data_IF_019783161138
#
_entry.id   IF_019783161138
#
_cell.length_a   1.000
_cell.length_b   1.000
_cell.length_c   1.000
_cell.angle_alpha   90.00
_cell.angle_beta   90.00
_cell.angle_gamma   90.00
#
_symmetry.space_group_name_H-M   'P 1'
#
loop_
_entity.id
_entity.type
_entity.pdbx_description
1 polymer ?
#
# COMPACT_ATOMS: atom_id res chain seq x y z
N UNK A 1 -17.84 -38.86 18.34
CA UNK A 1 -17.33 -37.42 18.40
C UNK A 1 -16.08 -37.05 19.00
N UNK A 2 -14.85 -37.11 18.24
CA UNK A 2 -14.33 -36.93 17.87
C UNK A 2 -13.40 -35.27 18.62
N UNK A 3 -13.05 -35.07 19.70
CA UNK A 3 -12.31 -33.48 20.62
C UNK A 3 -11.70 -33.34 19.24
N UNK A 4 -11.13 -32.90 18.20
CA UNK A 4 -10.59 -31.84 17.87
C UNK A 4 -9.79 -31.14 18.66
N UNK A 5 -8.73 -32.21 18.77
CA UNK A 5 -7.26 -31.73 19.98
C UNK A 5 -6.80 -30.55 19.04
N UNK A 6 -7.32 -28.92 19.51
CA UNK A 6 -6.20 -27.60 19.50
C UNK A 6 -5.00 -27.91 19.29
N UNK A 7 -4.39 -28.26 19.09
CA UNK A 7 -2.98 -28.17 19.27
C UNK A 7 -1.96 -26.92 19.13
N UNK A 8 -1.55 -26.51 20.26
CA UNK A 8 -1.46 -25.41 20.59
C UNK A 8 -0.04 -25.05 20.52
N UNK A 9 0.77 -26.38 19.77
CA UNK A 9 1.79 -25.85 19.44
C UNK A 9 1.96 -25.50 17.62
N UNK A 10 0.96 -25.77 16.75
CA UNK A 10 -0.08 -25.35 15.44
C UNK A 10 -0.15 -23.65 16.05
N UNK A 11 -1.24 -23.46 16.93
CA UNK A 11 -1.48 -22.13 17.08
C UNK A 11 -0.08 -21.61 17.34
N UNK A 12 0.74 -21.72 18.32
CA UNK A 12 2.28 -20.63 18.33
C UNK A 12 2.48 -20.91 17.39
N UNK A 13 2.98 -21.86 16.23
CA UNK A 13 4.02 -21.45 14.80
C UNK A 13 3.10 -20.77 13.87
N UNK A 14 1.46 -20.66 14.15
CA UNK A 14 0.61 -19.63 13.86
C UNK A 14 0.81 -18.21 14.30
N UNK A 15 1.05 -17.91 15.29
CA UNK A 15 1.11 -16.70 15.94
C UNK A 15 2.42 -16.45 15.82
N UNK A 16 3.74 -17.13 15.64
CA UNK A 16 5.05 -16.52 15.13
C UNK A 16 5.55 -16.42 13.51
N UNK A 17 3.90 -17.24 13.08
CA UNK A 17 3.86 -16.52 11.58
C UNK A 17 3.56 -15.19 11.22
N UNK A 18 3.36 -14.34 11.98
CA UNK A 18 3.14 -12.97 11.49
C UNK A 18 4.30 -12.54 11.28
N UNK A 19 4.19 -12.62 9.84
CA UNK A 19 5.50 -11.93 9.41
C UNK A 19 5.01 -10.33 9.34
N UNK A 20 4.82 -9.45 10.12
CA UNK A 20 4.43 -8.37 10.10
C UNK A 20 5.96 -7.22 10.69
N UNK A 21 6.49 -7.64 11.39
CA UNK A 21 7.57 -7.24 12.45
C UNK A 21 8.89 -7.28 11.66
N UNK A 22 9.12 -5.96 11.09
CA UNK A 22 10.80 -5.22 10.85
C UNK A 22 11.65 -6.34 10.97
N UNK A 23 12.65 -7.54 10.14
CA UNK A 23 13.18 -8.49 11.00
C UNK A 23 15.06 -7.17 10.22
N UNK A 24 15.45 -6.41 11.87
CA UNK A 24 16.44 -5.92 11.96
C UNK A 24 17.81 -6.89 12.56
N UNK A 25 17.63 -8.03 12.26
CA UNK A 25 18.64 -8.94 12.48
C UNK A 25 19.70 -9.33 11.35
N UNK A 26 19.52 -9.74 10.22
CA UNK A 26 20.56 -9.82 9.37
C UNK A 26 21.04 -8.40 8.61
N UNK A 27 22.13 -8.10 8.46
CA UNK A 27 23.00 -7.30 7.29
C UNK A 27 22.12 -6.79 7.18
N UNK A 28 21.61 -5.20 7.50
CA UNK A 28 21.09 -4.05 7.08
C UNK A 28 21.49 -4.10 5.54
N UNK A 29 20.32 -4.37 4.53
CA UNK A 29 20.62 -4.22 3.06
C UNK A 29 19.51 -3.17 3.08
N UNK A 30 19.84 -2.28 1.91
CA UNK A 30 19.06 -1.50 1.40
C UNK A 30 17.91 -2.12 0.72
N UNK A 31 17.86 -3.03 0.60
CA UNK A 31 16.83 -3.90 -0.13
C UNK A 31 15.58 -4.45 0.71
N UNK A 32 16.10 -5.00 1.69
CA UNK A 32 15.30 -5.41 3.28
C UNK A 32 14.68 -3.68 3.81
N UNK A 33 15.06 -2.67 4.42
CA UNK A 33 14.63 -1.71 4.60
C UNK A 33 13.65 -1.15 3.78
N UNK A 34 13.79 -0.57 2.33
CA UNK A 34 13.23 -0.51 1.53
C UNK A 34 11.70 -1.83 1.81
N UNK A 35 11.88 -3.09 1.54
CA UNK A 35 10.78 -4.04 1.49
C UNK A 35 9.79 -4.04 3.30
N UNK A 36 10.24 -3.28 3.76
CA UNK A 36 9.57 -3.56 5.17
C UNK A 36 8.86 -2.33 5.45
N UNK A 37 9.41 -1.09 4.52
CA UNK A 37 8.73 0.47 4.52
C UNK A 37 7.60 0.10 3.35
N UNK A 38 7.89 -0.47 2.45
CA UNK A 38 6.64 -0.34 1.12
C UNK A 38 5.38 -0.49 1.77
N UNK A 39 4.47 -1.77 2.47
CA UNK A 39 3.29 -1.95 3.01
C UNK A 39 2.88 -1.00 3.61
N UNK A 40 3.53 0.06 4.70
CA UNK A 40 3.44 1.11 5.07
C UNK A 40 3.35 2.33 4.43
N UNK A 41 4.24 2.88 3.29
CA UNK A 41 3.22 3.53 2.28
C UNK A 41 2.38 3.45 1.87
N UNK A 42 1.94 1.91 1.42
CA UNK A 42 0.95 2.48 0.61
C UNK A 42 -0.41 2.19 1.31
N UNK A 43 -0.32 2.32 2.26
CA UNK A 43 -1.69 2.75 3.51
C UNK A 43 -1.47 3.97 3.69
N UNK A 44 -0.52 4.45 4.08
CA UNK A 44 -0.84 5.75 4.20
C UNK A 44 -1.16 6.66 2.61
N UNK A 45 -0.27 5.94 1.37
CA UNK A 45 -0.87 6.65 0.47
C UNK A 45 -2.40 6.56 -0.08
N UNK A 46 -3.04 4.87 0.07
CA UNK A 46 -4.60 5.28 0.37
C UNK A 46 -5.52 5.79 0.79
N UNK A 47 -4.82 6.10 2.15
CA UNK A 47 -5.38 7.06 2.81
C UNK A 47 -5.20 8.52 2.74
N UNK A 48 -4.30 9.14 2.20
CA UNK A 48 -4.04 10.56 1.65
C UNK A 48 -4.42 10.59 -0.06
N UNK A 49 -4.77 9.34 -0.28
CA UNK A 49 -5.60 9.33 -1.80
C UNK A 49 -7.36 9.47 -1.59
N UNK A 50 -7.37 8.84 -0.34
CA UNK A 50 -9.24 9.48 -0.22
C UNK A 50 -9.29 10.66 0.41
N UNK A 51 -8.44 11.22 1.04
CA UNK A 51 -8.54 12.51 1.89
C UNK A 51 -8.63 13.28 0.60
N UNK A 52 -7.48 13.06 -0.10
CA UNK A 52 -7.50 14.35 -1.60
C UNK A 52 -8.75 14.30 -2.49
N UNK A 53 -9.06 13.09 -2.37
CA UNK A 53 -10.47 13.22 -3.41
C UNK A 53 -11.71 13.18 -2.38
N UNK A 54 -11.62 13.37 -1.45
CA UNK A 54 -12.70 14.41 -0.73
C UNK A 54 -12.80 15.39 -0.50
N UNK A 55 -11.27 16.08 -0.03
CA UNK A 55 -11.35 17.71 -0.05
C UNK A 55 -11.25 18.08 -1.87
N UNK A 56 -11.07 17.38 -2.93
CA UNK A 56 -11.37 18.06 -4.47
C UNK A 56 -12.83 18.10 -4.67
N UNK A 57 -13.34 17.08 -4.15
CA UNK A 57 -14.62 16.89 -4.25
C UNK A 57 -15.54 17.71 -3.76
N UNK A 58 -15.38 18.09 -2.47
CA UNK A 58 -15.99 19.30 -1.42
C UNK A 58 -15.66 20.38 -2.03
N UNK A 59 -14.90 20.83 -2.34
CA UNK A 59 -14.04 21.79 -3.37
C UNK A 59 -14.87 22.51 -4.63
N UNK A 60 -15.01 20.90 -5.66
CA UNK A 60 -15.86 20.81 -6.46
C UNK A 60 -17.49 21.55 -5.95
N UNK A 61 -17.59 20.68 -5.12
CA UNK A 61 -19.48 21.14 -4.68
C UNK A 61 -19.20 22.57 -4.12
N UNK A 62 -18.32 23.37 -3.45
CA UNK A 62 -18.41 24.19 -2.89
C UNK A 62 -18.15 25.70 -3.43
N UNK A 63 -17.64 25.37 -4.85
CA UNK A 63 -17.06 26.54 -5.41
C UNK A 63 -18.13 27.50 -6.25
N UNK A 64 -19.66 27.36 -6.20
CA UNK A 64 -20.51 28.09 -5.81
C UNK A 64 -20.57 28.88 -7.50
N UNK A 65 -19.92 28.51 -8.76
CA UNK A 65 -19.84 29.25 -10.11
C UNK A 65 -18.29 29.79 -9.77
N UNK A 66 -17.76 30.12 -9.10
CA UNK A 66 -16.34 30.45 -9.25
C UNK A 66 -15.46 29.48 -10.30
N UNK A 67 -14.92 30.22 -11.37
CA UNK A 67 -14.09 29.08 -12.58
C UNK A 67 -12.60 29.27 -11.56
N UNK A 68 -12.51 29.95 -10.71
CA UNK A 68 -10.97 30.04 -10.30
C UNK A 68 -11.08 28.76 -9.02
N UNK A 69 -12.07 29.02 -8.39
CA UNK A 69 -12.11 27.81 -7.03
C UNK A 69 -12.41 26.28 -7.98
N UNK A 70 -13.36 26.56 -8.72
CA UNK A 70 -13.86 25.15 -9.94
C UNK A 70 -12.09 24.53 -10.73
N UNK A 71 -11.60 25.47 -11.08
CA UNK A 71 -10.65 25.06 -11.72
C UNK A 71 -9.43 23.91 -10.78
N UNK A 72 -8.97 25.13 -9.57
CA UNK A 72 -8.20 24.46 -8.31
C UNK A 72 -8.67 23.23 -7.93
N UNK A 73 -10.34 23.12 -7.65
CA UNK A 73 -10.68 21.73 -7.34
C UNK A 73 -10.70 20.62 -8.17
N UNK A 74 -10.92 21.00 -9.70
CA UNK A 74 -10.39 19.93 -10.66
C UNK A 74 -9.16 19.05 -10.67
N UNK A 75 -7.98 20.14 -10.57
CA UNK A 75 -6.72 20.11 -10.85
C UNK A 75 -6.42 18.99 -9.55
N UNK A 76 -6.94 19.19 -7.99
CA UNK A 76 -6.52 18.47 -7.11
C UNK A 76 -7.24 17.18 -7.46
N UNK A 77 -8.13 17.22 -8.06
CA UNK A 77 -8.81 15.42 -7.84
C UNK A 77 -8.21 14.71 -9.49
N UNK A 78 -7.51 16.00 -10.24
CA UNK A 78 -7.20 15.49 -11.55
C UNK A 78 -5.22 14.78 -10.90
N UNK A 79 -4.86 15.00 -10.26
CA UNK A 79 -3.66 14.78 -9.20
C UNK A 79 -3.71 13.67 -8.59
N UNK A 80 -4.82 13.66 -7.85
CA UNK A 80 -5.25 12.28 -7.08
C UNK A 80 -5.44 11.28 -8.04
N UNK A 81 -5.76 11.25 -8.81
CA UNK A 81 -6.19 10.43 -9.57
C UNK A 81 -4.99 10.32 -10.62
N UNK A 82 -3.97 11.28 -11.13
CA UNK A 82 -3.06 10.62 -11.79
C UNK A 82 -2.52 9.73 -10.78
N UNK A 83 -1.87 9.87 -9.56
CA UNK A 83 -1.48 9.19 -8.33
C UNK A 83 -1.95 8.24 -7.94
N UNK A 84 -3.35 8.44 -8.27
CA UNK A 84 -3.80 6.69 -7.71
C UNK A 84 -3.01 5.71 -9.12
N UNK A 85 -3.32 6.23 -10.44
CA UNK A 85 -2.93 5.53 -11.58
C UNK A 85 -1.64 4.79 -11.69
N UNK A 86 -0.49 5.49 -11.17
CA UNK A 86 0.81 5.43 -11.38
C UNK A 86 0.96 4.32 -9.96
N UNK A 87 0.27 4.45 -8.94
CA UNK A 87 0.77 2.97 -7.76
C UNK A 87 -0.10 2.17 -8.76
N UNK A 88 -1.10 2.43 -8.54
CA UNK A 88 -2.22 1.18 -9.62
C UNK A 88 -0.90 0.10 -10.28
N UNK A 89 -0.38 1.18 -11.65
CA UNK A 89 0.48 0.37 -12.52
C UNK A 89 1.73 -0.07 -12.21
N UNK A 90 2.25 0.21 -11.29
CA UNK A 90 3.65 0.45 -10.46
C UNK A 90 3.79 -1.20 -10.05
N UNK A 91 2.21 -1.39 -9.14
CA UNK A 91 1.98 -2.94 -8.83
C UNK A 91 2.66 -3.76 -9.89
N UNK A 92 2.01 -3.71 -11.00
CA UNK A 92 2.42 -4.58 -12.13
C UNK A 92 3.75 -4.79 -12.78
N UNK A 93 4.15 -3.23 -12.80
CA UNK A 93 5.49 -3.85 -13.15
C UNK A 93 6.39 -4.12 -12.13
N UNK A 94 6.46 -3.98 -10.99
CA UNK A 94 7.19 -4.39 -9.78
C UNK A 94 7.39 -5.75 -9.44
N UNK A 95 6.04 -6.14 -10.06
CA UNK A 95 5.75 -8.02 -9.92
C UNK A 95 6.55 -8.50 -11.47
N UNK A 96 6.30 -7.77 -12.51
CA UNK A 96 7.46 -8.14 -13.21
C UNK A 96 8.50 -8.12 -13.64
N UNK A 97 9.05 -7.24 -13.03
CA UNK A 97 10.58 -7.05 -12.82
C UNK A 97 11.04 -7.89 -11.59
N UNK A 98 10.49 -7.90 -10.42
CA UNK A 98 10.76 -8.88 -9.20
C UNK A 98 10.84 -10.61 -10.08
N UNK A 99 10.26 -10.87 -11.11
CA UNK A 99 9.78 -12.06 -11.28
C UNK A 99 10.93 -12.80 -12.44
N UNK A 100 11.61 -11.37 -13.41
CA UNK A 100 12.54 -11.27 -14.03
C UNK A 100 14.47 -11.55 -12.91
N UNK A 101 13.84 -10.60 -12.37
CA UNK A 101 15.17 -10.39 -11.29
C UNK A 101 15.55 -11.40 -10.28
N UNK A 102 14.11 -12.75 -10.31
CA UNK A 102 14.00 -13.52 -9.16
C UNK A 102 13.80 -13.06 -7.42
N UNK A 103 13.81 -11.76 -7.37
CA UNK A 103 13.79 -11.58 -6.02
C UNK A 103 12.47 -11.55 -5.37
N UNK A 104 12.58 -12.53 -4.68
CA UNK A 104 11.08 -13.05 -4.08
C UNK A 104 10.78 -12.14 -3.03
N UNK A 105 11.43 -11.94 -2.05
CA UNK A 105 11.34 -10.87 -1.38
C UNK A 105 10.04 -9.51 -1.87
N UNK A 106 10.41 -8.70 -2.84
CA UNK A 106 9.95 -7.90 -3.21
C UNK A 106 8.34 -8.22 -3.84
N UNK A 107 8.44 -9.66 -4.28
CA UNK A 107 7.33 -10.46 -4.65
C UNK A 107 6.15 -10.61 -3.44
N UNK A 108 6.92 -11.04 -2.26
CA UNK A 108 5.90 -11.48 -0.98
C UNK A 108 5.17 -10.63 -0.66
N UNK A 109 6.06 -8.93 -0.51
CA UNK A 109 5.06 -7.92 -0.13
C UNK A 109 4.02 -7.69 -1.01
N UNK A 110 3.67 -8.40 -2.27
CA UNK A 110 2.04 -7.87 -2.90
C UNK A 110 1.47 -9.19 -2.89
N UNK A 111 1.93 -10.37 -2.57
CA UNK A 111 1.45 -11.60 -2.82
C UNK A 111 2.24 -12.59 -3.23
#
# INVERSE_FOLDING_TARGET
>A
MQLAQIDFGQLYRELRQGNAGFDFNQSLTLGQIISSLIPYIFVIAGLLLLLYLVFGGFGLMTSRGDPKAVAAAKEKITFAVAGFVIIFVSYWIVQIVGQILGIQDILDIFG
#
